data_IF_456571360382
#
_entry.id   IF_456571360382
#
_cell.length_a   1.000
_cell.length_b   1.000
_cell.length_c   1.000
_cell.angle_alpha   90.00
_cell.angle_beta   90.00
_cell.angle_gamma   90.00
#
_symmetry.space_group_name_H-M   'P 1'
#
loop_
_entity.id
_entity.type
_entity.pdbx_description
1 polymer ?
#
# COMPACT_ATOMS: atom_id res chain seq x y z
N UNK A 1 -1.52 19.57 29.29
CA UNK A 1 -2.99 20.48 29.07
C UNK A 1 -2.28 21.74 29.88
N UNK A 2 -1.74 21.64 30.72
CA UNK A 2 -0.69 23.13 31.13
C UNK A 2 0.14 23.93 30.46
N UNK A 3 0.96 23.38 29.45
CA UNK A 3 1.77 23.74 28.44
C UNK A 3 1.32 24.48 27.52
N UNK A 4 -0.07 23.69 27.19
CA UNK A 4 -1.19 24.47 25.98
C UNK A 4 -1.13 26.19 26.31
N UNK A 5 -1.72 26.38 27.66
CA UNK A 5 -2.23 27.42 28.20
C UNK A 5 -1.32 28.11 28.47
N UNK A 6 0.19 28.08 29.16
CA UNK A 6 1.38 28.42 28.80
C UNK A 6 1.76 29.09 27.79
N UNK A 7 1.54 28.36 26.42
CA UNK A 7 2.02 28.98 25.19
C UNK A 7 1.32 29.81 24.41
N UNK A 8 -0.20 29.79 24.88
CA UNK A 8 -1.19 30.45 24.69
C UNK A 8 -1.16 32.29 25.54
N UNK A 9 -0.81 31.39 26.65
CA UNK A 9 -0.75 32.98 27.44
C UNK A 9 0.52 33.90 26.92
N UNK A 10 1.47 33.25 26.62
CA UNK A 10 2.88 34.05 26.09
C UNK A 10 2.69 34.75 24.84
N UNK A 11 2.12 33.64 23.85
CA UNK A 11 1.33 34.76 22.19
C UNK A 11 0.75 35.74 22.40
N UNK A 12 -0.67 35.79 23.49
CA UNK A 12 -1.14 36.60 24.07
C UNK A 12 -0.54 38.05 24.45
N UNK A 13 0.53 38.01 25.64
CA UNK A 13 1.14 38.22 26.29
C UNK A 13 1.79 39.33 25.17
N UNK A 14 2.81 38.67 24.35
CA UNK A 14 3.99 38.74 23.24
C UNK A 14 3.35 40.10 22.03
N UNK A 15 2.07 39.71 21.72
CA UNK A 15 0.74 40.90 21.05
C UNK A 15 0.72 42.11 21.60
N UNK A 16 -0.01 41.78 22.96
CA UNK A 16 -0.52 42.73 24.19
C UNK A 16 1.10 44.08 23.71
N UNK A 17 2.03 43.32 23.81
CA UNK A 17 3.14 44.25 24.00
C UNK A 17 3.88 44.84 22.72
N UNK A 18 3.24 44.08 21.62
CA UNK A 18 3.99 44.71 20.25
C UNK A 18 2.99 45.61 19.65
N UNK A 19 1.62 46.03 20.47
CA UNK A 19 0.45 47.02 19.87
C UNK A 19 0.54 48.00 20.51
N UNK A 20 0.33 49.16 19.78
CA UNK A 20 -0.02 50.51 20.25
C UNK A 20 -0.80 50.95 21.12
N UNK A 21 -1.35 49.69 21.97
CA UNK A 21 -1.91 50.60 23.41
C UNK A 21 -1.14 50.36 24.65
N UNK A 22 -0.35 51.72 24.74
CA UNK A 22 0.23 52.65 25.50
C UNK A 22 -0.64 53.67 26.46
N UNK A 23 -1.21 52.18 26.97
CA UNK A 23 -1.68 52.67 28.34
C UNK A 23 -1.50 51.95 29.85
N UNK A 24 -1.97 50.78 30.00
CA UNK A 24 -2.13 50.51 31.81
C UNK A 24 -1.32 49.32 31.99
N UNK A 25 -0.49 49.10 31.43
CA UNK A 25 0.69 47.48 31.74
C UNK A 25 1.99 47.69 31.68
N UNK A 26 2.53 48.90 31.74
CA UNK A 26 4.36 49.16 31.44
C UNK A 26 4.20 49.79 33.09
N UNK A 27 3.47 49.98 33.84
CA UNK A 27 4.09 50.73 35.61
C UNK A 27 4.15 49.25 36.23
N UNK A 28 4.13 48.18 35.68
CA UNK A 28 4.53 47.23 36.81
C UNK A 28 5.22 45.62 35.80
N UNK A 29 6.06 46.24 35.01
CA UNK A 29 6.69 44.65 34.24
C UNK A 29 8.19 44.69 34.07
N UNK A 30 8.77 44.04 34.77
CA UNK A 30 10.30 43.91 34.75
C UNK A 30 10.55 43.31 33.63
N UNK A 31 9.91 42.08 33.02
CA UNK A 31 10.11 41.71 31.42
C UNK A 31 10.46 42.10 30.30
N UNK A 32 10.91 42.08 29.89
CA UNK A 32 10.70 43.07 28.33
C UNK A 32 11.01 41.75 27.09
N UNK A 33 10.08 42.27 26.17
CA UNK A 33 9.58 41.82 24.76
C UNK A 33 10.52 40.86 24.03
N UNK A 34 11.59 41.09 24.66
CA UNK A 34 12.92 40.09 24.53
C UNK A 34 12.87 39.10 24.81
N UNK A 35 12.57 39.07 26.55
CA UNK A 35 12.57 38.30 27.12
C UNK A 35 11.35 37.49 27.20
N UNK A 36 10.22 38.00 26.64
CA UNK A 36 9.07 37.01 27.12
C UNK A 36 9.19 36.11 25.54
N UNK A 37 9.60 36.65 23.98
CA UNK A 37 9.76 36.15 23.20
C UNK A 37 10.66 34.75 23.65
N UNK A 38 11.83 35.08 24.24
CA UNK A 38 12.91 33.57 24.27
C UNK A 38 11.78 32.96 25.27
N UNK A 39 11.21 33.40 26.26
CA UNK A 39 10.71 31.95 26.66
C UNK A 39 9.42 31.66 26.13
N UNK A 40 8.56 32.09 25.37
CA UNK A 40 7.72 31.34 23.98
C UNK A 40 8.41 30.52 23.23
N UNK A 41 9.58 30.77 22.87
CA UNK A 41 10.56 30.18 22.30
C UNK A 41 10.64 28.42 22.85
N UNK A 42 11.46 29.04 24.48
CA UNK A 42 11.61 27.73 25.04
C UNK A 42 10.69 26.78 25.24
N UNK A 43 9.42 27.56 25.92
CA UNK A 43 8.21 26.62 25.63
C UNK A 43 7.53 25.39 24.22
N UNK A 44 7.73 26.31 23.42
CA UNK A 44 7.77 25.67 22.30
C UNK A 44 8.62 24.60 22.09
N UNK A 45 9.77 24.78 22.13
CA UNK A 45 10.56 23.39 22.40
C UNK A 45 10.57 22.46 23.24
N UNK A 46 10.20 23.03 24.55
CA UNK A 46 9.74 22.19 25.34
C UNK A 46 8.79 21.09 24.95
N UNK A 47 7.51 21.87 24.35
CA UNK A 47 6.51 21.28 24.15
C UNK A 47 6.96 20.27 22.85
N UNK A 48 7.73 20.85 21.76
CA UNK A 48 8.10 19.65 20.45
C UNK A 48 8.64 18.54 21.23
N UNK A 49 9.52 18.60 22.17
CA UNK A 49 10.27 17.12 22.65
C UNK A 49 9.14 16.42 23.65
N UNK A 50 8.21 16.53 24.68
CA UNK A 50 7.17 15.97 24.96
C UNK A 50 6.17 15.78 24.05
N UNK A 51 6.08 16.53 23.16
CA UNK A 51 4.53 15.78 21.89
C UNK A 51 5.41 14.73 20.89
N UNK A 52 6.96 14.63 21.05
CA UNK A 52 7.31 13.58 20.30
C UNK A 52 6.88 12.47 20.21
N UNK A 53 6.57 11.70 19.13
CA UNK A 53 6.04 10.32 19.17
C UNK A 53 6.91 9.95 20.07
N UNK A 54 7.81 9.60 20.21
CA UNK A 54 8.92 8.55 20.46
C UNK A 54 9.08 9.23 22.44
N UNK A 55 9.04 10.00 22.84
CA UNK A 55 8.58 10.27 24.40
C UNK A 55 7.26 9.64 24.22
N UNK A 56 6.07 9.92 23.76
CA UNK A 56 4.95 9.80 23.81
C UNK A 56 4.30 8.22 24.28
N UNK A 57 5.33 7.38 23.11
CA UNK A 57 5.55 6.02 23.61
C UNK A 57 5.76 5.68 24.63
N UNK A 58 7.22 6.04 24.95
CA UNK A 58 8.24 5.38 26.07
C UNK A 58 7.18 6.11 27.49
N UNK A 59 6.82 6.85 27.46
CA UNK A 59 5.74 7.28 28.34
C UNK A 59 4.58 6.50 28.36
N UNK A 60 3.55 5.99 27.54
CA UNK A 60 2.80 4.95 27.19
C UNK A 60 2.85 3.69 28.07
N UNK A 61 4.57 3.38 27.50
CA UNK A 61 5.01 1.95 27.96
C UNK A 61 5.33 2.24 29.63
N UNK A 62 5.84 2.94 30.11
CA UNK A 62 6.35 3.38 31.25
C UNK A 62 5.08 3.42 32.47
N UNK A 63 3.20 3.90 32.11
CA UNK A 63 2.72 4.01 32.70
C UNK A 63 1.29 3.75 32.34
N UNK A 64 1.27 2.22 31.32
CA UNK A 64 0.46 1.96 31.13
C UNK A 64 1.05 0.60 30.69
N UNK A 65 0.92 -0.68 31.57
CA UNK A 65 0.95 -2.24 31.19
C UNK A 65 0.31 -2.45 29.79
N UNK A 66 -1.11 -2.14 29.62
CA UNK A 66 -1.80 -2.19 28.42
C UNK A 66 -1.50 -2.04 27.20
N UNK A 67 -0.84 -0.80 27.27
CA UNK A 67 -0.12 -0.60 25.80
C UNK A 67 1.04 -1.58 25.31
N UNK A 68 1.72 -1.78 26.50
CA UNK A 68 2.96 -2.57 26.06
C UNK A 68 1.96 -4.03 25.53
N UNK A 69 1.47 -4.69 25.96
CA UNK A 69 0.40 -5.67 25.86
C UNK A 69 -0.34 -5.83 24.45
N UNK A 70 -1.31 -4.57 24.45
CA UNK A 70 -1.31 -4.24 22.65
C UNK A 70 -0.26 -3.82 21.41
N UNK A 71 0.83 -3.44 22.11
CA UNK A 71 1.98 -2.63 21.34
C UNK A 71 2.83 -4.62 20.73
N UNK A 72 2.88 -5.58 21.89
CA UNK A 72 3.18 -6.90 21.68
C UNK A 72 1.93 -7.57 20.86
N UNK A 73 0.80 -7.54 21.15
CA UNK A 73 -0.17 -8.25 20.55
C UNK A 73 -0.39 -8.18 18.76
N UNK A 74 -0.24 -6.21 18.39
CA UNK A 74 0.02 -5.87 17.20
C UNK A 74 1.22 -6.66 16.64
N UNK A 75 2.49 -6.81 17.03
CA UNK A 75 3.92 -7.30 16.93
C UNK A 75 3.50 -8.88 16.22
N UNK A 76 2.84 -9.44 17.08
CA UNK A 76 2.86 -11.11 16.56
C UNK A 76 1.69 -10.92 15.32
N UNK A 77 0.44 -10.19 15.87
CA UNK A 77 -0.35 -10.02 14.59
C UNK A 77 0.16 -10.12 13.35
N UNK A 78 1.21 -8.95 13.19
CA UNK A 78 2.06 -8.17 12.10
C UNK A 78 2.82 -9.93 11.94
N UNK A 79 3.48 -10.60 12.55
CA UNK A 79 4.67 -11.23 12.26
C UNK A 79 3.55 -12.71 11.39
N UNK A 80 2.43 -13.20 12.27
CA UNK A 80 1.82 -13.64 11.61
C UNK A 80 1.12 -13.79 10.14
N UNK A 81 0.85 -11.83 9.79
CA UNK A 81 0.37 -11.77 8.93
C UNK A 81 1.72 -12.26 7.62
N UNK A 82 2.90 -11.71 8.07
CA UNK A 82 3.89 -11.97 7.06
C UNK A 82 4.68 -13.08 7.04
N UNK A 83 4.21 -14.42 7.71
CA UNK A 83 4.20 -15.65 7.25
C UNK A 83 3.10 -16.09 6.87
N UNK A 84 1.97 -15.87 6.67
CA UNK A 84 0.86 -16.37 5.99
C UNK A 84 1.25 -15.73 4.67
N UNK A 85 1.47 -14.60 4.14
CA UNK A 85 2.08 -14.17 2.68
C UNK A 85 3.08 -15.00 2.48
N UNK A 86 4.09 -15.29 3.09
CA UNK A 86 4.91 -15.64 2.50
C UNK A 86 4.73 -17.15 1.58
N UNK A 87 3.82 -17.95 3.01
CA UNK A 87 3.18 -19.02 2.89
C UNK A 87 2.70 -18.77 1.07
N UNK A 88 1.27 -18.36 1.20
CA UNK A 88 0.63 -18.10 -0.18
C UNK A 88 1.18 -17.59 -1.25
N UNK A 89 2.35 -16.66 -1.55
CA UNK A 89 3.17 -16.02 -2.34
C UNK A 89 3.90 -17.37 -2.94
N UNK A 90 4.34 -18.97 -2.00
CA UNK A 90 4.96 -19.97 -2.65
C UNK A 90 4.12 -20.61 -3.35
N UNK A 91 2.74 -20.71 -3.03
CA UNK A 91 1.31 -21.22 -3.24
C UNK A 91 0.82 -20.88 -4.58
N UNK A 92 1.09 -19.63 -4.92
CA UNK A 92 0.90 -18.90 -5.90
C UNK A 92 1.50 -18.92 -7.17
N UNK A 93 2.79 -19.15 -6.80
CA UNK A 93 3.93 -19.12 -7.84
C UNK A 93 4.08 -20.58 -8.26
N UNK A 94 3.99 -21.59 -7.01
CA UNK A 94 3.78 -22.97 -7.56
C UNK A 94 2.53 -23.49 -8.78
N UNK A 95 1.42 -22.69 -8.25
CA UNK A 95 0.28 -22.85 -9.38
C UNK A 95 -0.01 -22.27 -10.54
N UNK A 96 0.96 -21.07 -10.58
CA UNK A 96 1.54 -20.08 -11.55
C UNK A 96 2.61 -20.93 -12.75
N UNK A 97 3.24 -22.01 -12.33
CA UNK A 97 4.22 -23.08 -13.19
C UNK A 97 3.42 -23.85 -13.95
N UNK A 98 2.35 -24.53 -12.11
CA UNK A 98 1.65 -25.64 -12.81
C UNK A 98 0.48 -25.52 -13.90
N UNK A 99 -0.07 -23.91 -13.95
CA UNK A 99 -0.79 -23.82 -14.92
C UNK A 99 -0.30 -23.30 -16.86
N UNK A 100 0.97 -22.74 -16.19
CA UNK A 100 2.11 -22.72 -17.17
C UNK A 100 2.41 -24.11 -18.34
N UNK A 101 2.55 -25.37 -17.35
CA UNK A 101 3.14 -26.41 -18.33
C UNK A 101 1.59 -27.05 -18.45
N UNK A 102 0.33 -27.31 -17.64
CA UNK A 102 -0.65 -27.17 -18.10
C UNK A 102 -1.12 -26.55 -19.29
N UNK A 103 -1.22 -25.38 -19.97
CA UNK A 103 -1.07 -24.55 -21.11
C UNK A 103 0.16 -24.98 -21.92
N UNK A 104 1.45 -25.35 -22.08
CA UNK A 104 1.61 -25.68 -22.84
C UNK A 104 1.45 -26.92 -23.29
N UNK A 105 1.22 -28.07 -22.90
CA UNK A 105 0.58 -29.38 -22.91
C UNK A 105 -0.91 -29.32 -23.94
N UNK A 106 -1.58 -28.38 -23.66
CA UNK A 106 -2.63 -27.79 -24.09
C UNK A 106 -2.60 -27.06 -25.48
N UNK A 107 -1.68 -26.58 -25.83
CA UNK A 107 -1.46 -25.86 -26.96
C UNK A 107 -0.42 -26.57 -28.00
N UNK A 108 0.07 -27.92 -27.16
CA UNK A 108 0.90 -28.73 -28.34
C UNK A 108 -0.46 -30.03 -28.36
N UNK A 109 -1.40 -30.00 -27.81
CA UNK A 109 -2.86 -30.67 -27.83
C UNK A 109 -3.73 -30.46 -29.58
N UNK A 110 -3.49 -29.06 -29.11
CA UNK A 110 -4.17 -28.35 -30.14
C UNK A 110 -3.63 -28.56 -31.42
N UNK A 111 -2.59 -28.07 -31.40
CA UNK A 111 -1.17 -27.99 -32.60
C UNK A 111 -2.02 -29.19 -33.61
N UNK A 112 -1.49 -30.40 -32.90
CA UNK A 112 -1.87 -31.53 -33.03
C UNK A 112 -3.11 -31.96 -34.26
N UNK A 113 -4.26 -31.69 -33.03
CA UNK A 113 -5.40 -31.72 -33.55
C UNK A 113 -5.96 -30.88 -35.02
N UNK A 114 -5.61 -29.64 -34.87
CA UNK A 114 -5.39 -28.60 -36.11
C UNK A 114 -4.81 -29.49 -37.59
N UNK A 115 -3.31 -30.07 -36.93
CA UNK A 115 -2.56 -30.66 -38.30
C UNK A 115 -3.44 -32.14 -38.73
N UNK A 116 -4.46 -33.06 -37.49
CA UNK A 116 -4.93 -34.43 -37.71
C UNK A 116 -6.40 -34.20 -38.48
N UNK A 117 -6.88 -32.63 -38.34
CA UNK A 117 -7.91 -32.03 -38.87
C UNK A 117 -7.86 -32.26 -40.56
N UNK A 118 -6.77 -31.01 -40.63
CA UNK A 118 -6.15 -30.91 -42.06
C UNK A 118 -6.16 -32.00 -42.88
N UNK A 119 -5.39 -33.11 -42.41
CA UNK A 119 -4.98 -34.36 -43.10
C UNK A 119 -6.37 -35.02 -43.23
N UNK A 120 -7.50 -34.97 -42.35
CA UNK A 120 -8.92 -35.49 -42.58
C UNK A 120 -9.81 -34.72 -43.24
N UNK A 121 -9.62 -33.21 -43.34
CA UNK A 121 -9.76 -32.52 -44.51
C UNK A 121 -10.07 -32.79 -45.80
N UNK A 122 -8.27 -32.88 -46.17
CA UNK A 122 -7.93 -33.22 -47.31
C UNK A 122 -8.37 -34.82 -47.80
N UNK A 123 -7.94 -35.53 -47.11
CA UNK A 123 -8.85 -36.72 -47.01
C UNK A 123 -10.21 -37.07 -47.94
N UNK A 124 -10.94 -36.22 -47.23
CA UNK A 124 -12.38 -35.98 -47.64
C UNK A 124 -12.62 -35.21 -48.94
N UNK A 125 -11.92 -34.15 -49.47
CA UNK A 125 -12.01 -33.28 -50.26
C UNK A 125 -11.64 -34.42 -51.69
N UNK A 126 -10.22 -35.02 -51.63
CA UNK A 126 -9.78 -36.37 -52.73
C UNK A 126 -11.05 -37.35 -52.50
N UNK A 127 -11.68 -37.57 -51.94
CA UNK A 127 -12.50 -38.93 -52.11
C UNK A 127 -14.09 -37.91 -52.50
N UNK A 128 -14.11 -37.16 -52.36
CA UNK A 128 -15.48 -36.36 -53.02
C UNK A 128 -15.26 -35.99 -54.55
N UNK A 129 -13.79 -35.92 -54.92
CA UNK A 129 -13.31 -35.20 -56.11
C UNK A 129 -13.54 -36.29 -56.86
N UNK A 130 -13.12 -37.69 -56.62
CA UNK A 130 -13.05 -39.30 -57.16
C UNK A 130 -14.70 -39.27 -57.67
N UNK A 131 -15.54 -39.04 -56.39
CA UNK A 131 -17.06 -39.25 -57.03
C UNK A 131 -17.72 -38.56 -57.90
N UNK A 132 -16.93 -37.13 -57.80
CA UNK A 132 -18.00 -36.34 -59.11
C UNK A 132 -16.30 -36.23 -60.25
N UNK A 133 -16.47 -37.37 -61.11
CA UNK A 133 -15.58 -36.73 -62.12
C UNK A 133 -13.73 -36.61 -61.91
N UNK A 134 -13.18 -35.84 -60.78
CA UNK A 134 -12.53 -35.11 -60.39
C UNK A 134 -12.41 -33.75 -60.72
N UNK A 135 -13.27 -33.42 -60.87
CA UNK A 135 -13.73 -31.81 -59.93
C UNK A 135 -12.96 -31.75 -58.87
N UNK A 136 -12.03 -30.43 -59.05
CA UNK A 136 -11.78 -30.19 -57.41
C UNK A 136 -12.59 -29.48 -56.50
N UNK A 137 -12.52 -30.09 -55.77
CA UNK A 137 -13.55 -29.67 -54.30
C UNK A 137 -12.68 -28.99 -52.63
N UNK A 138 -13.54 -28.02 -52.20
CA UNK A 138 -12.52 -27.70 -51.15
C UNK A 138 -13.79 -27.59 -50.05
N UNK A 139 -13.21 -27.80 -49.25
CA UNK A 139 -14.29 -27.59 -47.82
C UNK A 139 -13.87 -26.64 -47.30
N UNK A 140 -15.48 -25.57 -47.37
CA UNK A 140 -15.53 -24.19 -46.39
C UNK A 140 -15.83 -24.35 -45.13
N UNK A 141 -14.75 -23.78 -44.35
CA UNK A 141 -14.85 -23.74 -42.67
C UNK A 141 -14.44 -24.37 -42.20
N UNK A 142 -13.29 -24.71 -42.05
CA UNK A 142 -12.40 -25.87 -42.18
C UNK A 142 -11.41 -24.75 -41.14
N UNK A 143 -10.68 -25.71 -40.33
CA UNK A 143 -9.38 -25.01 -38.87
C UNK A 143 -8.84 -24.03 -39.31
N UNK A 144 -8.77 -23.18 -40.39
CA UNK A 144 -7.96 -21.88 -40.67
C UNK A 144 -8.52 -21.25 -40.09
N UNK A 145 -9.22 -20.16 -38.91
CA UNK A 145 -9.62 -20.11 -38.44
C UNK A 145 -8.99 -19.68 -36.52
N UNK A 146 -8.48 -20.84 -35.93
CA UNK A 146 -8.15 -21.34 -34.78
C UNK A 146 -6.66 -21.22 -34.46
#
# INVERSE_FOLDING_TARGET
MYILQLESFLKVRLLEMQGDNDLLTLSHLSESTQSIAAMLDSVQVAKSLISDPSTQHLHNVKHSPRFLDHLVSTVEHKRSLIEKLAASQQAVHQKGKEALEEAQNLQNKQKLIVEKTKELQTQIEKDISKKYKNRPVNLMGGVATL
#
